data_IF_017388509634
#
_entry.id   IF_017388509634
#
_cell.length_a   1.000
_cell.length_b   1.000
_cell.length_c   1.000
_cell.angle_alpha   90.00
_cell.angle_beta   90.00
_cell.angle_gamma   90.00
#
_symmetry.space_group_name_H-M   'P 1'
#
loop_
_entity.id
_entity.type
_entity.pdbx_description
1 polymer ?
#
# COMPACT_ATOMS: atom_id res chain seq x y z
N UNK A 1 -15.50 -11.07 -6.47
CA UNK A 1 -13.82 -10.51 -6.23
C UNK A 1 -13.19 -11.94 -5.72
N UNK A 2 -11.69 -11.63 -6.47
CA UNK A 2 -10.62 -12.44 -6.57
C UNK A 2 -10.16 -12.75 -5.20
N UNK A 3 -9.45 -14.10 -4.66
CA UNK A 3 -8.30 -13.83 -3.41
C UNK A 3 -7.26 -13.86 -4.30
N UNK A 4 -6.04 -13.26 -3.38
CA UNK A 4 -4.66 -13.41 -3.52
C UNK A 4 -4.46 -14.04 -2.53
N UNK A 5 -3.24 -15.32 -2.65
CA UNK A 5 -2.76 -15.87 -1.36
C UNK A 5 -1.33 -16.20 -1.78
N UNK A 6 -0.37 -15.40 -0.63
CA UNK A 6 0.92 -15.62 -0.51
C UNK A 6 1.60 -15.79 0.76
N UNK A 7 2.27 -17.23 1.16
CA UNK A 7 2.65 -17.15 2.53
C UNK A 7 1.52 -16.90 3.69
N UNK A 8 1.96 -16.60 4.39
CA UNK A 8 0.62 -16.17 5.55
C UNK A 8 -0.11 -15.06 5.30
N UNK A 9 -0.37 -14.24 4.07
CA UNK A 9 -1.15 -13.87 3.89
C UNK A 9 -2.25 -13.83 2.93
N UNK A 10 -3.40 -13.34 3.23
CA UNK A 10 -4.75 -13.71 1.86
C UNK A 10 -5.24 -12.26 1.89
N UNK A 11 -5.64 -11.62 0.77
CA UNK A 11 -6.99 -10.89 0.69
C UNK A 11 -7.59 -10.98 -0.47
N UNK A 12 -8.90 -10.24 -0.60
CA UNK A 12 -9.23 -10.38 -1.53
C UNK A 12 -9.44 -8.83 -2.50
N UNK A 13 -9.44 -9.39 -3.95
CA UNK A 13 -9.76 -7.61 -4.91
C UNK A 13 -10.19 -7.83 -6.35
N UNK A 14 -10.43 -6.73 -6.34
CA UNK A 14 -11.39 -6.54 -7.83
C UNK A 14 -10.72 -7.41 -8.77
N UNK A 15 -11.72 -7.94 -9.90
CA UNK A 15 -11.49 -8.38 -11.00
C UNK A 15 -11.29 -7.15 -12.35
N UNK A 16 -11.30 -6.18 -12.05
CA UNK A 16 -10.86 -5.32 -12.57
C UNK A 16 -9.47 -5.05 -12.57
N UNK A 17 -8.55 -5.64 -11.63
CA UNK A 17 -7.02 -5.54 -11.36
C UNK A 17 -6.28 -6.67 -11.31
N UNK A 18 -5.55 -6.57 -12.14
CA UNK A 18 -5.16 -7.94 -12.52
C UNK A 18 -3.62 -7.69 -11.48
N UNK A 19 -3.49 -9.18 -11.46
CA UNK A 19 -2.33 -9.70 -10.12
C UNK A 19 -1.00 -10.05 -10.48
N UNK A 20 0.03 -9.50 -10.74
CA UNK A 20 1.33 -10.73 -11.03
C UNK A 20 2.05 -11.04 -9.35
N UNK A 21 2.35 -12.16 -9.58
CA UNK A 21 2.88 -12.53 -8.39
C UNK A 21 4.57 -11.71 -8.58
N UNK A 22 5.49 -11.31 -7.27
CA UNK A 22 6.54 -10.88 -7.12
C UNK A 22 7.47 -11.46 -7.57
N UNK A 23 8.55 -11.05 -8.51
CA UNK A 23 9.81 -12.07 -8.26
C UNK A 23 10.96 -12.13 -7.45
N UNK A 24 10.78 -12.62 -6.51
CA UNK A 24 11.37 -12.80 -4.98
C UNK A 24 12.80 -12.28 -5.57
N UNK A 25 13.68 -12.81 -6.68
CA UNK A 25 14.66 -12.53 -6.86
C UNK A 25 14.97 -11.25 -7.01
N UNK A 26 14.48 -10.60 -8.04
CA UNK A 26 14.21 -9.18 -8.11
C UNK A 26 14.15 -8.06 -6.54
N UNK A 27 13.01 -8.81 -6.55
CA UNK A 27 12.34 -7.71 -5.23
C UNK A 27 11.95 -8.74 -4.18
N UNK A 28 12.57 -8.87 -3.20
CA UNK A 28 12.52 -9.79 -2.17
C UNK A 28 11.35 -9.60 -0.81
N UNK A 29 11.27 -8.04 -1.26
CA UNK A 29 9.98 -7.47 0.30
C UNK A 29 8.44 -7.59 -0.87
N UNK A 30 8.65 -7.47 -1.81
CA UNK A 30 7.30 -7.40 -2.96
C UNK A 30 6.76 -8.77 -3.09
N UNK A 31 5.32 -8.10 -2.04
CA UNK A 31 4.78 -10.07 -2.14
C UNK A 31 3.98 -9.75 -3.97
N UNK A 32 3.53 -8.82 -4.31
CA UNK A 32 2.57 -8.62 -5.12
C UNK A 32 2.01 -7.39 -5.86
N UNK A 33 2.13 -7.48 -7.27
CA UNK A 33 1.89 -5.91 -7.88
C UNK A 33 0.28 -5.97 -8.32
N UNK A 34 -0.30 -5.24 -8.10
CA UNK A 34 -2.05 -5.16 -9.03
C UNK A 34 -2.17 -3.67 -9.59
N UNK A 35 -2.26 -4.37 -10.71
CA UNK A 35 -2.62 -3.07 -11.58
C UNK A 35 -4.06 -2.80 -12.32
N UNK A 36 -4.71 -1.69 -12.80
CA UNK A 36 -5.64 -1.88 -13.14
C UNK A 36 -5.42 -0.53 -14.36
N UNK A 37 -5.19 -1.16 -15.53
CA UNK A 37 -5.06 -0.39 -16.69
C UNK A 37 -3.41 0.54 -16.82
N UNK A 38 -3.48 1.55 -17.57
CA UNK A 38 -1.99 2.06 -17.09
C UNK A 38 -1.40 2.91 -15.96
N UNK A 39 -2.66 3.54 -15.28
CA UNK A 39 -3.11 4.54 -14.60
C UNK A 39 -2.98 4.32 -13.54
N UNK A 40 -3.20 3.32 -13.00
CA UNK A 40 -3.28 2.34 -11.20
C UNK A 40 -2.52 1.22 -11.04
N UNK A 41 -1.30 1.66 -10.30
CA UNK A 41 -0.57 0.69 -9.95
C UNK A 41 -0.89 0.25 -8.43
N UNK A 42 -1.09 -0.95 -7.62
CA UNK A 42 -0.45 -1.43 -6.02
C UNK A 42 0.09 -2.01 -6.08
N UNK A 43 1.53 -1.36 -5.36
CA UNK A 43 2.45 -2.77 -4.81
C UNK A 43 2.20 -3.07 -3.28
N UNK A 44 1.92 -4.35 -3.38
CA UNK A 44 2.08 -4.77 -1.82
C UNK A 44 3.29 -5.74 -1.54
N UNK A 45 4.07 -4.71 -0.33
CA UNK A 45 5.31 -5.17 0.46
C UNK A 45 5.24 -5.76 1.69
N UNK A 46 6.33 -6.76 2.30
CA UNK A 46 6.37 -6.82 3.60
C UNK A 46 7.52 -7.46 3.98
N UNK A 47 8.55 -6.93 5.17
CA UNK A 47 10.03 -7.18 5.54
C UNK A 47 9.68 -7.06 7.21
N UNK A 48 10.90 -7.88 7.35
CA UNK A 48 10.73 -7.82 9.17
C UNK A 48 11.51 -6.48 9.43
N UNK A 49 10.49 -6.15 10.72
CA UNK A 49 10.91 -4.40 11.28
C UNK A 49 11.02 -4.48 12.55
N UNK A 50 12.00 -3.96 13.46
CA UNK A 50 12.03 -3.37 14.85
C UNK A 50 11.06 -2.66 15.10
N UNK A 51 10.59 -1.72 14.24
CA UNK A 51 10.02 0.11 14.34
C UNK A 51 8.42 -0.44 14.79
N UNK A 52 7.73 0.92 15.01
CA UNK A 52 6.57 0.55 15.58
C UNK A 52 5.70 1.51 14.60
N UNK A 53 4.35 1.83 14.77
CA UNK A 53 3.91 2.70 13.80
C UNK A 53 4.10 4.02 13.69
N UNK A 54 4.09 4.49 14.94
CA UNK A 54 4.56 5.67 15.36
C UNK A 54 5.99 6.50 14.45
N UNK A 55 6.59 5.53 14.66
CA UNK A 55 7.93 6.00 13.95
C UNK A 55 7.93 5.74 13.00
N UNK A 56 7.41 4.54 11.85
CA UNK A 56 7.22 4.73 10.76
C UNK A 56 6.34 5.99 10.30
N UNK A 57 5.58 6.55 10.47
CA UNK A 57 4.57 7.69 10.60
C UNK A 57 5.78 8.11 10.16
N UNK A 58 6.19 8.98 11.11
CA UNK A 58 7.23 10.17 10.71
C UNK A 58 8.81 9.78 9.63
N UNK A 59 8.73 8.68 9.73
CA UNK A 59 9.94 8.34 8.71
C UNK A 59 9.26 7.94 6.92
N UNK A 60 8.19 7.83 6.93
CA UNK A 60 7.46 7.81 6.11
C UNK A 60 6.96 9.09 5.13
N UNK A 61 6.80 10.61 6.08
CA UNK A 61 6.18 11.46 6.29
C UNK A 61 7.66 12.21 5.62
N UNK A 62 8.70 12.34 6.43
CA UNK A 62 10.14 12.77 6.06
C UNK A 62 10.41 12.07 4.45
N UNK A 63 10.37 10.86 3.91
CA UNK A 63 10.66 10.46 3.06
C UNK A 63 9.72 11.01 1.59
N UNK A 64 8.80 11.29 1.63
CA UNK A 64 7.82 11.66 0.89
C UNK A 64 8.20 13.32 0.52
N UNK A 65 8.21 14.15 2.15
CA UNK A 65 8.48 15.27 1.77
C UNK A 65 10.17 15.27 1.09
N UNK A 66 11.39 14.76 1.27
CA UNK A 66 12.20 15.06 0.96
C UNK A 66 12.46 14.44 -0.60
N UNK A 67 11.48 13.62 -0.87
CA UNK A 67 11.50 13.17 -2.50
C UNK A 67 10.97 14.38 -3.25
N UNK A 68 10.15 15.56 -2.87
CA UNK A 68 9.43 16.20 -3.19
C UNK A 68 7.89 16.61 -3.05
N UNK A 69 7.41 15.53 -2.58
CA UNK A 69 6.20 15.22 -2.44
C UNK A 69 5.32 15.89 -1.21
N UNK A 70 3.43 16.22 -1.66
CA UNK A 70 2.91 17.05 -0.50
C UNK A 70 2.01 16.32 -0.05
N UNK A 71 1.98 15.97 1.59
CA UNK A 71 0.95 15.06 2.16
C UNK A 71 -0.17 15.76 2.31
N UNK A 72 -1.06 15.22 1.94
CA UNK A 72 -2.28 15.85 1.77
C UNK A 72 -3.00 15.51 3.10
N UNK A 73 -3.13 13.83 3.49
CA UNK A 73 -3.29 13.23 4.80
C UNK A 73 -2.38 12.38 5.56
N UNK A 74 -2.55 12.41 6.62
CA UNK A 74 -1.42 11.19 7.28
C UNK A 74 -1.88 10.93 8.83
N UNK A 75 -2.46 10.09 8.89
CA UNK A 75 -3.74 9.29 9.95
C UNK A 75 -3.19 8.04 10.89
N UNK A 76 -3.77 7.60 12.09
CA UNK A 76 -3.72 6.73 12.27
C UNK A 76 -5.22 5.74 11.67
N UNK A 77 -5.52 4.76 11.71
CA UNK A 77 -6.79 4.22 11.26
C UNK A 77 -6.61 2.83 11.81
N UNK A 78 -7.79 2.09 11.95
CA UNK A 78 -7.87 0.72 11.89
C UNK A 78 -8.13 -0.22 10.65
N UNK A 79 -7.40 -1.14 10.18
CA UNK A 79 -7.11 -2.05 9.03
C UNK A 79 -8.14 -3.44 9.68
N UNK A 80 -8.76 -3.76 9.14
CA UNK A 80 -9.18 -4.90 9.37
C UNK A 80 -8.95 -5.94 10.90
N UNK A 81 -9.95 -4.65 11.84
CA UNK A 81 -9.45 -4.69 13.67
C UNK A 81 -7.79 -4.37 13.69
N UNK A 82 -7.23 -3.89 13.12
CA UNK A 82 -5.54 -3.73 13.53
C UNK A 82 -5.29 -2.23 13.16
N UNK A 83 -4.73 -2.26 13.87
CA UNK A 83 -3.98 -0.39 13.85
C UNK A 83 -2.96 -0.02 13.08
N UNK A 84 -3.39 0.74 12.11
CA UNK A 84 -2.50 0.88 10.89
C UNK A 84 -2.06 2.46 11.03
N UNK A 85 -1.91 2.71 9.45
CA UNK A 85 -1.44 4.45 9.23
C UNK A 85 -2.26 4.30 7.78
N UNK A 86 -2.88 5.43 7.61
CA UNK A 86 -3.33 5.68 6.22
C UNK A 86 -2.89 6.94 5.71
N UNK A 87 -2.05 7.16 4.77
CA UNK A 87 -1.39 8.36 4.37
C UNK A 87 -1.81 8.72 2.79
N UNK A 88 -1.97 10.13 2.55
CA UNK A 88 -2.44 10.48 0.93
C UNK A 88 -1.16 11.53 0.56
N UNK A 89 -0.92 11.48 -0.56
CA UNK A 89 0.48 12.27 -0.78
C UNK A 89 -0.04 12.75 -2.22
N UNK A 90 0.94 13.48 -2.89
CA UNK A 90 0.73 13.86 -4.08
C UNK A 90 2.53 14.09 -4.28
N UNK A 91 2.71 13.58 -6.15
CA UNK A 91 4.21 13.79 -6.54
C UNK A 91 3.77 14.60 -7.29
N UNK A 92 4.39 15.54 -7.57
CA UNK A 92 4.17 16.86 -8.79
C UNK A 92 5.66 16.72 -9.28
N UNK A 93 6.29 16.33 -10.13
CA UNK A 93 7.03 16.05 -11.19
C UNK A 93 6.99 16.47 -12.59
N UNK A 94 8.22 16.77 -13.06
CA UNK A 94 7.98 17.59 -14.46
C UNK A 94 7.48 16.63 -15.44
N UNK A 95 8.04 15.36 -15.14
CA UNK A 95 7.21 14.21 -16.05
C UNK A 95 5.53 13.75 -15.72
N UNK A 96 5.31 13.89 -14.42
CA UNK A 96 4.21 13.07 -13.96
C UNK A 96 3.65 14.01 -12.51
N UNK A 97 2.36 14.13 -12.92
CA UNK A 97 1.73 14.45 -11.41
C UNK A 97 0.78 13.02 -11.17
N UNK A 98 0.91 12.78 -9.95
CA UNK A 98 0.05 11.68 -10.07
C UNK A 98 -0.03 11.32 -8.04
N UNK A 99 -0.91 10.62 -7.20
CA UNK A 99 -1.39 10.45 -6.16
C UNK A 99 -0.88 9.15 -5.71
N UNK A 100 -0.31 9.10 -4.10
CA UNK A 100 0.28 7.83 -3.44
C UNK A 100 -0.84 7.88 -2.52
N UNK A 101 -1.50 6.79 -2.65
CA UNK A 101 -2.43 6.35 -1.01
C UNK A 101 -1.73 5.03 -0.28
N UNK A 102 -1.15 5.12 0.54
CA UNK A 102 -0.69 3.92 1.64
C UNK A 102 -0.84 3.49 3.00
N UNK A 103 -1.18 2.45 3.14
CA UNK A 103 -2.01 1.60 4.28
C UNK A 103 -0.78 1.24 4.93
N UNK A 104 -0.33 0.82 5.74
CA UNK A 104 0.81 0.12 6.60
C UNK A 104 0.64 -0.22 8.24
N UNK A 105 0.60 -2.04 8.46
CA UNK A 105 0.38 -2.44 8.83
C UNK A 105 1.38 -3.04 9.78
N UNK A 106 1.38 -3.02 11.26
CA UNK A 106 2.75 -3.69 11.89
C UNK A 106 2.60 -4.70 12.70
N UNK A 107 2.54 -6.15 12.51
CA UNK A 107 2.13 -7.05 13.05
C UNK A 107 3.26 -8.58 13.33
N UNK A 108 3.30 -9.09 14.99
CA UNK A 108 4.48 -9.53 14.86
C UNK A 108 6.39 -9.50 14.85
N UNK A 109 6.11 -8.11 14.49
CA UNK A 109 7.33 -7.51 14.08
C UNK A 109 7.77 -7.60 12.50
N UNK A 110 6.57 -7.80 11.43
CA UNK A 110 6.38 -7.77 10.06
C UNK A 110 6.01 -6.46 9.74
N UNK A 111 6.20 -5.58 8.82
CA UNK A 111 5.29 -4.49 8.48
C UNK A 111 5.25 -4.87 6.95
N UNK A 112 3.89 -4.26 6.75
CA UNK A 112 2.97 -4.26 5.46
C UNK A 112 2.65 -3.47 5.36
N UNK A 113 3.08 -3.00 4.20
CA UNK A 113 2.67 -2.05 3.20
C UNK A 113 1.67 -2.31 2.14
N UNK A 114 0.49 -1.59 1.35
CA UNK A 114 -0.29 -1.56 0.29
C UNK A 114 0.27 0.03 -0.20
N UNK A 115 0.16 -0.09 -1.34
CA UNK A 115 0.86 1.65 -1.95
C UNK A 115 -0.09 1.73 -3.31
N UNK A 116 -1.06 2.54 -3.39
CA UNK A 116 -1.55 3.19 -4.94
C UNK A 116 -0.91 4.12 -4.93
N UNK A 117 -0.55 3.86 -6.66
CA UNK A 117 -0.28 5.24 -7.36
C UNK A 117 -0.90 5.30 -8.36
N UNK A 118 -1.61 6.46 -7.99
CA UNK A 118 -2.68 6.78 -9.31
C UNK A 118 -2.57 7.81 -10.17
N UNK A 119 -3.30 8.09 -11.28
CA UNK A 119 -3.50 9.37 -11.96
C UNK A 119 -5.16 9.78 -11.67
N UNK A 120 -5.67 8.39 -11.17
CA UNK A 120 -7.10 8.89 -11.01
C UNK A 120 -7.50 9.62 -10.04
N UNK A 121 -8.10 10.91 -9.81
CA UNK A 121 -8.64 11.57 -9.15
C UNK A 121 -10.45 11.73 -8.75
N UNK A 122 -11.12 10.60 -9.18
CA UNK A 122 -12.50 9.99 -8.84
C UNK A 122 -12.61 9.84 -7.45
N UNK A 123 -11.15 8.89 -7.03
CA UNK A 123 -11.41 8.35 -5.84
C UNK A 123 -11.85 7.14 -5.60
N UNK A 124 -12.31 6.27 -7.02
CA UNK A 124 -12.53 4.72 -7.02
C UNK A 124 -11.64 4.10 -7.06
N UNK A 125 -10.52 4.19 -7.41
CA UNK A 125 -9.05 3.49 -7.18
C UNK A 125 -8.05 3.47 -5.84
N UNK A 126 -9.36 4.56 -4.67
CA UNK A 126 -8.50 4.45 -3.48
C UNK A 126 -9.73 3.67 -2.99
N UNK A 127 -11.00 3.93 -2.96
CA UNK A 127 -11.50 2.88 -2.56
C UNK A 127 -11.84 1.63 -2.71
N UNK A 128 -10.95 1.13 -3.95
CA UNK A 128 -10.76 -0.19 -4.27
C UNK A 128 -9.62 -0.94 -3.65
N UNK A 129 -8.76 0.07 -3.31
CA UNK A 129 -7.26 -0.11 -2.21
C UNK A 129 -7.58 -0.30 -0.83
N UNK A 130 -9.10 0.48 0.04
CA UNK A 130 -9.47 0.28 0.79
C UNK A 130 -10.11 -1.22 1.18
N UNK A 131 -11.10 -1.24 0.22
CA UNK A 131 -11.74 -2.48 -0.10
C UNK A 131 -10.67 -3.50 0.25
N UNK A 132 -9.35 -4.16 -0.80
CA UNK A 132 -8.48 -4.62 -0.37
C UNK A 132 -7.42 -4.96 0.96
N UNK A 133 -7.52 -3.76 1.48
CA UNK A 133 -6.79 -3.93 3.00
C UNK A 133 -7.71 -4.46 3.51
N UNK A 134 -9.45 -3.94 3.74
CA UNK A 134 -9.95 -4.28 4.92
C UNK A 134 -10.03 -6.00 4.48
N UNK A 135 -9.79 -6.18 3.49
CA UNK A 135 -10.29 -7.93 3.22
C UNK A 135 -8.78 -8.57 4.08
N UNK A 136 -7.57 -8.08 4.18
CA UNK A 136 -6.32 -8.41 4.79
C UNK A 136 -6.73 -9.45 5.55
N UNK A 137 -6.40 -10.86 5.92
CA UNK A 137 -5.58 -11.66 6.94
C UNK A 137 -4.30 -12.23 6.85
N UNK A 138 -4.34 -12.30 7.85
CA UNK A 138 -2.60 -12.35 8.02
C UNK A 138 -2.87 -13.28 9.10
N UNK A 139 -2.04 -14.91 8.25
CA UNK A 139 -2.07 -16.28 9.34
C UNK A 139 -0.59 -15.77 10.32
N UNK A 140 -1.36 -16.36 11.68
CA UNK A 140 0.32 -17.01 12.03
C UNK A 140 0.79 -18.64 12.14
#
# INVERSE_FOLDING_TARGET
MKTFRAGNITFQYPVSWEVEKADILSNPDCIATLSKGEDNLINAVMFPTATNLDDYKVFMEDAISDDGGVILASDFTKIAGKDAIKLHANMDTPEINFDIHTYVLIETRVIYIFELRTLDISGESEGELTSIVDSLKISE
#
